data_IF_169670766933
#
_entry.id   IF_169670766933
#
_cell.length_a   1.000
_cell.length_b   1.000
_cell.length_c   1.000
_cell.angle_alpha   90.00
_cell.angle_beta   90.00
_cell.angle_gamma   90.00
#
_symmetry.space_group_name_H-M   'P 1'
#
loop_
_entity.id
_entity.type
_entity.pdbx_description
1 polymer ?
#
# COMPACT_ATOMS: atom_id res chain seq x y z
N UNK A 1 8.65 12.09 1.08
CA UNK A 1 9.64 10.94 1.61
C UNK A 1 8.87 10.09 2.62
N UNK A 2 9.20 9.00 2.58
CA UNK A 2 8.30 7.38 3.15
C UNK A 2 7.76 8.06 4.85
N UNK A 3 6.70 8.08 5.14
CA UNK A 3 6.74 7.98 6.94
C UNK A 3 7.29 6.55 7.29
N UNK A 4 8.52 6.27 7.45
CA UNK A 4 9.65 5.17 7.81
C UNK A 4 10.33 5.24 8.67
N UNK A 5 10.65 4.86 9.66
CA UNK A 5 12.25 5.70 10.21
C UNK A 5 12.13 4.18 12.07
N UNK A 6 13.35 4.24 11.88
CA UNK A 6 13.95 3.37 12.49
C UNK A 6 14.45 3.93 14.27
N UNK A 7 13.63 3.26 15.42
CA UNK A 7 13.90 4.37 16.42
C UNK A 7 14.72 3.11 17.49
N UNK A 8 15.94 3.25 17.42
CA UNK A 8 16.55 1.95 18.11
C UNK A 8 16.60 1.15 17.37
N UNK A 9 16.20 -0.33 18.23
CA UNK A 9 15.81 -1.64 17.23
C UNK A 9 14.45 -1.63 17.13
N UNK A 10 13.43 -0.76 16.92
CA UNK A 10 12.55 -0.75 16.50
C UNK A 10 11.87 0.15 15.31
N UNK A 11 11.14 -0.44 14.23
CA UNK A 11 10.77 -0.20 13.22
C UNK A 11 9.54 0.19 12.71
N UNK A 12 9.18 1.92 12.65
CA UNK A 12 7.52 2.01 12.65
C UNK A 12 7.61 2.47 11.13
N UNK A 13 6.78 1.52 10.34
CA UNK A 13 6.23 2.46 9.14
C UNK A 13 4.90 2.57 8.78
N UNK A 14 4.40 3.61 8.50
CA UNK A 14 3.14 4.05 8.27
C UNK A 14 2.63 4.10 7.02
N UNK A 15 1.20 2.70 6.35
CA UNK A 15 1.14 2.25 5.44
C UNK A 15 -0.33 2.13 5.09
N UNK A 16 -0.45 2.10 3.74
CA UNK A 16 -2.09 2.23 3.19
C UNK A 16 -2.07 0.77 2.27
N UNK A 17 -3.37 0.43 1.83
CA UNK A 17 -3.51 -0.45 0.98
C UNK A 17 -5.55 -0.51 0.42
N UNK A 18 -5.18 -0.72 -0.55
CA UNK A 18 -6.55 -1.00 -1.49
C UNK A 18 -7.31 -2.18 -0.97
N UNK A 19 -8.57 -2.07 -0.32
CA UNK A 19 -9.78 -3.44 -0.54
C UNK A 19 -10.60 -2.89 -1.94
N UNK A 20 -9.96 -3.50 -2.64
CA UNK A 20 -11.38 -3.12 -4.06
C UNK A 20 -11.45 -4.63 -4.48
N UNK A 21 -13.45 -4.39 -4.16
CA UNK A 21 -13.79 -5.79 -4.56
C UNK A 21 -15.29 -5.65 -5.75
N UNK A 22 -14.95 -6.37 -6.75
CA UNK A 22 -15.57 -7.07 -7.90
C UNK A 22 -16.32 -8.10 -7.69
N UNK A 23 -17.54 -8.32 -8.04
CA UNK A 23 -18.20 -9.35 -7.65
C UNK A 23 -18.05 -10.60 -6.73
N UNK A 24 -17.49 -9.99 -5.58
CA UNK A 24 -18.34 -10.58 -4.59
C UNK A 24 -15.91 -11.32 -4.22
N UNK A 25 -14.94 -11.03 -5.28
CA UNK A 25 -13.69 -11.22 -4.71
C UNK A 25 -13.23 -9.87 -4.29
N UNK A 26 -11.93 -10.33 -4.19
CA UNK A 26 -11.26 -9.55 -3.93
C UNK A 26 -9.91 -9.13 -4.70
N UNK A 27 -8.86 -8.24 -5.11
CA UNK A 27 -8.50 -7.92 -5.53
C UNK A 27 -6.86 -8.26 -4.95
N UNK A 28 -6.21 -9.33 -4.71
CA UNK A 28 -4.90 -9.66 -4.01
C UNK A 28 -3.89 -10.14 -5.04
N UNK A 29 -2.65 -9.09 -4.78
CA UNK A 29 -1.32 -9.44 -5.61
C UNK A 29 -0.46 -10.55 -5.13
N UNK A 30 0.11 -11.65 -5.66
CA UNK A 30 1.45 -12.30 -5.13
C UNK A 30 2.33 -11.94 -6.64
N UNK A 31 3.70 -11.89 -5.52
CA UNK A 31 5.02 -12.00 -6.35
C UNK A 31 6.07 -13.00 -6.84
N UNK A 32 6.89 -13.20 -7.23
CA UNK A 32 8.19 -14.60 -7.01
C UNK A 32 8.74 -14.23 -5.94
N UNK A 33 8.64 -12.83 -4.79
CA UNK A 33 9.87 -11.99 -3.46
C UNK A 33 8.92 -12.69 -2.63
N UNK A 34 7.47 -12.87 -2.56
CA UNK A 34 6.97 -12.95 -1.44
C UNK A 34 5.63 -14.30 -1.32
N UNK A 35 5.92 -15.08 -0.27
CA UNK A 35 5.47 -16.47 -0.19
C UNK A 35 3.55 -16.25 0.47
N UNK A 36 3.28 -15.01 0.25
CA UNK A 36 1.90 -14.87 0.39
C UNK A 36 1.41 -13.54 -0.46
N UNK A 37 0.18 -13.40 -0.76
CA UNK A 37 -0.97 -12.96 -0.54
C UNK A 37 -1.26 -11.62 -0.44
N UNK A 38 -1.15 -10.51 -0.90
CA UNK A 38 -1.04 -9.40 -0.23
C UNK A 38 -2.29 -8.14 -1.18
N UNK A 39 -2.42 -7.12 -0.63
CA UNK A 39 -3.66 -5.99 -1.13
C UNK A 39 -2.25 -5.47 -1.81
N UNK A 40 -3.00 -4.42 -2.70
CA UNK A 40 -1.75 -3.46 -3.30
C UNK A 40 -1.85 -1.57 -2.65
N UNK A 41 -0.69 -1.43 -2.65
CA UNK A 41 -0.60 -0.34 -1.08
C UNK A 41 0.79 -0.13 -0.47
N UNK A 42 1.31 0.68 -0.52
CA UNK A 42 2.71 1.22 -0.18
C UNK A 42 2.92 2.32 1.32
N UNK A 43 3.76 2.77 1.31
CA UNK A 43 3.77 3.74 2.18
C UNK A 43 3.56 5.08 2.39
N UNK A 44 2.61 5.73 3.39
CA UNK A 44 2.28 6.98 3.60
C UNK A 44 3.46 8.00 3.16
N UNK A 45 3.57 8.75 2.56
CA UNK A 45 4.28 10.14 2.46
C UNK A 45 4.84 11.19 3.60
N UNK A 46 5.67 11.88 4.08
CA UNK A 46 5.09 12.73 5.38
C UNK A 46 4.24 14.16 4.67
N UNK A 47 3.63 14.60 5.15
CA UNK A 47 2.31 15.14 4.84
C UNK A 47 1.23 14.90 3.99
N UNK A 48 1.20 13.33 3.26
CA UNK A 48 0.37 12.99 3.04
C UNK A 48 -1.03 12.48 3.65
N UNK A 49 -2.59 12.72 3.22
CA UNK A 49 -3.94 11.85 3.81
C UNK A 49 -3.14 10.33 3.38
N UNK A 50 -4.02 9.82 4.07
CA UNK A 50 -4.26 8.11 3.85
C UNK A 50 -4.57 7.92 3.06
N UNK A 51 -5.63 8.71 2.22
CA UNK A 51 -6.81 8.88 1.17
C UNK A 51 -5.85 9.04 -0.10
N UNK A 52 -5.07 10.37 -0.07
CA UNK A 52 -4.24 10.61 -1.29
C UNK A 52 -3.46 9.27 -1.48
N UNK A 53 -2.72 9.32 -0.19
CA UNK A 53 -1.65 8.22 -0.48
C UNK A 53 -2.27 6.72 -1.04
N UNK A 54 -3.78 6.17 -1.08
CA UNK A 54 -3.38 5.09 -1.51
C UNK A 54 -4.32 5.22 -2.78
N UNK A 55 -4.94 6.28 -2.78
CA UNK A 55 -5.25 6.52 -4.24
C UNK A 55 -3.64 6.64 -5.17
N UNK A 56 -2.94 7.24 -4.98
CA UNK A 56 -1.33 7.29 -5.37
C UNK A 56 -0.79 5.80 -5.67
N UNK A 57 -1.06 4.88 -4.65
CA UNK A 57 -0.26 3.59 -4.77
C UNK A 57 -1.07 2.69 -5.88
N UNK A 58 -2.41 2.62 -6.20
CA UNK A 58 -3.69 2.24 -6.87
C UNK A 58 -2.97 2.59 -8.05
N UNK A 59 -2.57 3.99 -8.72
CA UNK A 59 -2.01 4.20 -9.67
C UNK A 59 -0.74 3.79 -9.94
N UNK A 60 0.09 3.77 -9.15
CA UNK A 60 1.50 3.32 -9.28
C UNK A 60 1.79 1.95 -9.84
N UNK A 61 0.62 0.65 -8.64
CA UNK A 61 0.87 -0.40 -8.77
C UNK A 61 -0.05 -0.96 -10.05
N UNK A 62 -1.07 -0.55 -10.34
CA UNK A 62 -2.15 -1.03 -11.10
C UNK A 62 -2.44 0.21 -12.01
N UNK A 63 -2.14 1.10 -12.71
CA UNK A 63 -2.00 2.24 -13.85
C UNK A 63 -3.67 2.27 -13.88
N UNK A 64 -4.24 2.64 -12.49
CA UNK A 64 -5.58 2.94 -12.55
C UNK A 64 -6.12 3.88 -11.98
N UNK A 65 -6.94 4.62 -12.11
CA UNK A 65 -8.11 5.53 -10.64
C UNK A 65 -8.69 4.79 -10.37
N UNK A 66 -8.76 5.37 -8.83
CA UNK A 66 -10.10 4.66 -8.41
C UNK A 66 -11.42 6.00 -8.67
#
# INVERSE_FOLDING_TARGET
>A
MDLSFVDGKEKFNYRVCAVILSEGRLLAMHDERSPYYYLPGGRVQMGETAEAAVAREVQEELEITP
#
